data_IF_476599053382
#
_entry.id   IF_476599053382
#
_cell.length_a   1.000
_cell.length_b   1.000
_cell.length_c   1.000
_cell.angle_alpha   90.00
_cell.angle_beta   90.00
_cell.angle_gamma   90.00
#
_symmetry.space_group_name_H-M   'P 1'
#
loop_
_entity.id
_entity.type
_entity.pdbx_description
1 polymer ?
#
# COMPACT_ATOMS: atom_id res chain seq x y z
N UNK A 1 -9.94 -7.60 11.81
CA UNK A 1 -8.60 -6.70 11.54
C UNK A 1 -8.36 -6.21 9.88
N UNK A 2 -8.88 -5.02 9.35
CA UNK A 2 -8.87 -5.07 8.19
C UNK A 2 -7.31 -5.12 7.70
N UNK A 3 -6.68 -5.89 7.16
CA UNK A 3 -5.47 -5.81 6.26
C UNK A 3 -5.47 -4.92 5.34
N UNK A 4 -4.15 -3.67 5.63
CA UNK A 4 -4.00 -2.56 4.08
C UNK A 4 -2.97 -3.05 4.10
N UNK A 5 -2.62 -3.29 2.56
CA UNK A 5 -1.71 -3.31 1.85
C UNK A 5 -1.13 -2.07 1.44
N UNK A 6 0.29 -1.25 1.60
CA UNK A 6 0.74 -0.23 1.47
C UNK A 6 1.93 -0.21 0.06
N UNK A 7 1.47 0.35 -0.28
CA UNK A 7 2.60 0.83 -1.48
C UNK A 7 3.14 2.53 -1.22
N UNK A 8 3.87 2.70 -1.23
CA UNK A 8 4.95 3.68 -0.89
C UNK A 8 4.90 5.00 -2.44
N UNK A 9 5.05 6.49 -2.67
CA UNK A 9 5.18 6.39 -4.12
C UNK A 9 7.04 6.42 -4.20
N UNK A 10 7.83 6.67 -3.65
CA UNK A 10 9.06 6.34 -3.63
C UNK A 10 9.96 4.82 -3.26
N UNK A 11 11.29 4.12 -3.73
CA UNK A 11 11.44 2.81 -3.29
C UNK A 11 12.06 3.47 -2.22
N UNK A 12 12.41 2.43 -1.25
CA UNK A 12 13.26 2.25 -0.32
C UNK A 12 14.85 2.23 -0.44
N UNK A 13 15.93 2.44 0.65
CA UNK A 13 17.12 2.26 0.24
C UNK A 13 18.29 1.47 -0.82
N UNK A 14 17.26 0.59 -1.10
CA UNK A 14 17.54 -0.16 -2.10
C UNK A 14 17.07 -0.33 -3.55
N UNK A 15 16.60 0.94 -3.66
CA UNK A 15 15.69 1.00 -4.57
C UNK A 15 14.71 0.82 -5.03
N UNK A 16 13.88 -0.23 -4.68
CA UNK A 16 13.18 -1.10 -4.68
C UNK A 16 11.64 -1.01 -4.15
N UNK A 17 10.80 -0.91 -4.79
CA UNK A 17 9.80 -0.64 -3.85
C UNK A 17 8.89 -1.68 -2.84
N UNK A 18 8.53 -1.49 -1.53
CA UNK A 18 8.27 -2.23 -0.71
C UNK A 18 6.44 -2.48 -0.51
N UNK A 19 6.11 -3.28 -0.77
CA UNK A 19 4.69 -3.55 -0.13
C UNK A 19 4.91 -3.53 1.03
N UNK A 20 3.50 -3.05 2.44
CA UNK A 20 3.75 -3.41 3.64
C UNK A 20 2.53 -3.93 4.21
N UNK A 21 2.43 -4.62 4.81
CA UNK A 21 1.10 -4.63 5.75
C UNK A 21 1.62 -4.56 7.37
N UNK A 22 0.13 -3.49 7.51
CA UNK A 22 0.52 -3.18 8.78
C UNK A 22 1.77 -2.66 9.22
N UNK A 23 2.41 -2.09 7.96
CA UNK A 23 3.51 -1.55 8.39
C UNK A 23 4.94 -2.71 8.77
N UNK A 24 4.93 -3.78 8.14
CA UNK A 24 5.77 -4.93 7.80
C UNK A 24 6.24 -5.18 6.80
N UNK A 25 7.05 -4.62 6.07
CA UNK A 25 7.94 -5.55 4.43
C UNK A 25 7.48 -7.06 4.58
N UNK A 26 6.30 -7.07 3.45
CA UNK A 26 6.48 -9.03 3.12
C UNK A 26 7.51 -9.23 1.69
N UNK A 27 6.74 -7.73 0.97
CA UNK A 27 7.84 -8.41 -0.43
C UNK A 27 8.47 -6.84 -1.09
N UNK A 28 9.32 -6.97 -1.48
CA UNK A 28 9.77 -5.79 -2.74
C UNK A 28 9.72 -6.05 -4.39
N UNK A 29 9.88 -5.52 -4.79
CA UNK A 29 9.68 -4.98 -5.77
C UNK A 29 10.56 -4.42 -7.08
N UNK A 30 11.00 -4.36 -8.36
CA UNK A 30 12.03 -3.63 -9.35
C UNK A 30 11.44 -2.55 -9.53
N UNK A 31 9.97 -2.33 -9.75
CA UNK A 31 9.05 -1.13 -9.90
C UNK A 31 7.87 -1.51 -9.22
N UNK A 32 7.03 0.31 -9.12
CA UNK A 32 6.56 0.60 -8.29
C UNK A 32 4.77 0.29 -8.98
N UNK A 33 4.88 -0.28 -10.28
CA UNK A 33 3.93 -0.99 -10.94
C UNK A 33 3.77 -2.56 -10.52
N UNK A 34 4.69 -2.99 -9.95
CA UNK A 34 4.76 -4.94 -9.58
C UNK A 34 4.44 -4.39 -8.43
N UNK A 35 4.72 -3.84 -7.50
CA UNK A 35 4.46 -3.64 -6.21
C UNK A 35 3.16 -3.38 -5.96
N UNK A 36 2.31 -2.29 -7.12
CA UNK A 36 0.99 -2.52 -6.54
C UNK A 36 0.16 -3.47 -7.93
N UNK A 37 0.75 -3.93 -8.61
CA UNK A 37 -0.38 -5.53 -8.90
C UNK A 37 0.23 -6.47 -8.34
N UNK A 38 1.19 -6.74 -7.30
CA UNK A 38 1.27 -8.10 -6.30
C UNK A 38 0.37 -7.44 -5.06
N UNK A 39 0.16 -6.18 -4.83
CA UNK A 39 -0.65 -5.63 -3.88
C UNK A 39 -2.16 -6.17 -4.13
N UNK A 40 -2.37 -5.70 -5.37
CA UNK A 40 -3.94 -6.11 -5.48
C UNK A 40 -3.85 -7.49 -5.97
N UNK A 41 -3.42 -8.36 -6.21
CA UNK A 41 -3.61 -9.48 -6.84
C UNK A 41 -3.68 -10.14 -5.17
N UNK A 42 -2.79 -9.91 -4.25
CA UNK A 42 -2.88 -10.54 -2.76
C UNK A 42 -4.30 -9.92 -1.78
N UNK A 43 -4.79 -8.62 -1.93
CA UNK A 43 -5.72 -8.21 -1.41
C UNK A 43 -7.51 -8.93 -2.13
N UNK A 44 -6.78 -8.86 -3.85
CA UNK A 44 -8.23 -10.20 -4.27
C UNK A 44 -8.32 -11.36 -3.57
N UNK A 45 -7.08 -11.82 -3.38
CA UNK A 45 -7.06 -13.17 -3.16
C UNK A 45 -7.85 -13.78 -2.05
N UNK A 46 -7.28 -12.60 -0.81
CA UNK A 46 -7.47 -12.51 0.61
C UNK A 46 -9.07 -12.41 0.71
N UNK A 47 -9.97 -11.59 -0.03
CA UNK A 47 -10.99 -10.91 -0.25
C UNK A 47 -11.72 -10.73 1.13
N UNK A 48 -12.72 -10.22 1.59
CA UNK A 48 -13.24 -9.62 3.02
C UNK A 48 -12.57 -8.37 2.99
N UNK A 49 -12.27 -8.48 4.30
CA UNK A 49 -12.08 -6.46 4.76
C UNK A 49 -10.26 -6.39 4.48
N UNK A 50 -10.06 -6.19 3.40
CA UNK A 50 -8.69 -5.72 2.76
C UNK A 50 -8.76 -4.94 1.89
N UNK A 51 -7.53 -3.68 2.18
CA UNK A 51 -7.65 -2.30 1.85
C UNK A 51 -6.63 -2.03 0.53
N UNK A 52 -6.26 -1.66 0.65
CA UNK A 52 -4.85 -0.97 -0.67
C UNK A 52 -4.52 0.33 -0.27
N UNK A 53 -3.44 1.05 0.71
CA UNK A 53 -3.38 2.60 1.14
C UNK A 53 -1.83 2.58 -0.24
N UNK A 54 -2.38 3.46 -1.25
CA UNK A 54 -1.28 4.10 -2.25
C UNK A 54 -1.09 5.44 -1.81
N UNK A 55 0.24 5.66 -1.32
CA UNK A 55 0.60 7.29 -1.78
C UNK A 55 1.04 8.13 -2.66
N UNK A 56 0.49 8.82 -3.04
CA UNK A 56 0.19 9.63 -4.27
C UNK A 56 1.87 10.63 -3.99
N UNK A 57 2.42 10.84 -5.23
CA UNK A 57 3.25 12.30 -5.30
C UNK A 57 3.64 13.02 -4.49
N UNK A 58 2.15 13.92 -3.42
CA UNK A 58 1.90 14.59 -3.08
C UNK A 58 2.21 13.82 -1.68
N UNK A 59 2.77 13.06 -1.14
CA UNK A 59 2.64 12.38 0.28
C UNK A 59 1.42 11.92 0.73
N UNK A 60 0.41 12.38 -0.29
CA UNK A 60 -0.90 11.98 0.40
C UNK A 60 -1.11 10.12 0.34
N UNK A 61 -1.81 9.67 1.59
CA UNK A 61 -2.06 8.44 0.88
C UNK A 61 -3.69 8.22 1.11
N UNK A 62 -3.71 7.58 0.08
CA UNK A 62 -4.97 7.32 -0.72
C UNK A 62 -5.56 5.47 -0.13
N UNK A 63 -6.56 5.19 0.26
CA UNK A 63 -7.04 3.83 0.29
C UNK A 63 -7.79 3.81 -0.66
N UNK A 64 -8.00 2.30 -1.46
CA UNK A 64 -8.91 1.42 -2.26
C UNK A 64 -9.47 0.38 -1.95
N UNK A 65 -10.49 -0.28 -2.33
CA UNK A 65 -10.88 -1.62 -2.40
C UNK A 65 -9.78 -2.51 -2.26
N UNK A 66 -9.93 -3.85 -1.68
CA UNK A 66 -8.86 -4.67 -2.45
C UNK A 66 -9.09 -5.43 -3.53
N UNK A 67 -10.30 -4.73 -4.85
CA UNK A 67 -10.16 -5.00 -5.60
C UNK A 67 -10.13 -3.31 -6.89
N UNK A 68 -9.18 -2.63 -5.66
CA UNK A 68 -8.88 -1.88 -6.40
C UNK A 68 -9.93 -0.44 -7.69
N UNK A 69 -11.01 -0.76 -7.66
CA UNK A 69 -12.01 -0.36 -7.98
C UNK A 69 -13.14 0.86 -7.53
N UNK A 70 -13.00 0.02 -6.13
CA UNK A 70 -14.29 0.66 -5.39
C UNK A 70 -13.60 2.00 -4.21
N UNK A 71 -13.87 3.32 -4.08
CA UNK A 71 -13.62 3.71 -2.84
C UNK A 71 -14.55 2.96 -1.80
N UNK A 72 -13.81 2.12 -1.34
CA UNK A 72 -14.08 1.58 0.10
C UNK A 72 -14.72 2.67 0.81
N UNK A 73 -15.68 2.68 1.77
CA UNK A 73 -16.02 3.95 2.87
C UNK A 73 -15.16 3.82 3.75
N UNK A 74 -13.41 4.15 3.50
CA UNK A 74 -12.62 3.91 4.00
C UNK A 74 -12.59 4.79 5.66
N UNK A 75 -12.07 4.24 6.63
CA UNK A 75 -11.57 5.04 8.06
C UNK A 75 -10.26 5.85 7.43
N UNK A 76 -10.35 6.92 8.00
CA UNK A 76 -8.93 7.66 7.74
C UNK A 76 -7.90 6.49 8.04
N UNK A 77 -6.30 6.31 7.13
CA UNK A 77 -5.47 5.83 7.37
C UNK A 77 -4.62 5.92 8.80
N UNK A 78 -4.34 5.10 9.47
CA UNK A 78 -3.77 5.63 11.02
C UNK A 78 -2.63 6.28 10.12
N UNK A 79 -2.60 7.59 10.99
CA UNK A 79 -1.63 8.69 10.35
C UNK A 79 -0.29 8.54 11.06
N UNK A 80 0.43 7.28 10.01
CA UNK A 80 1.67 7.22 9.93
C UNK A 80 2.29 8.25 10.03
N UNK A 81 3.23 9.43 10.42
CA UNK A 81 4.46 9.93 10.65
C UNK A 81 5.57 9.52 9.58
N UNK A 82 5.17 10.60 8.31
CA UNK A 82 6.27 10.54 7.62
C UNK A 82 7.86 10.23 8.06
N UNK A 83 7.89 8.70 7.46
CA UNK A 83 9.56 8.04 7.91
C UNK A 83 10.25 9.38 6.83
N UNK A 84 10.49 10.18 7.34
CA UNK A 84 11.53 11.44 6.70
C UNK A 84 12.37 10.28 6.43
N UNK A 85 12.52 9.76 4.65
CA UNK A 85 13.77 9.36 3.82
C UNK A 85 14.71 10.42 3.92
N UNK A 86 15.61 10.30 4.87
CA UNK A 86 17.25 11.01 4.65
C UNK A 86 18.20 11.06 3.29
#
# INVERSE_FOLDING_TARGET
>A
MSRIYEIPYHPDDSHRWPVSVDGRVISRFDSRFEALRSAVNQAAAEGGDTSIGVEGADGIWRPFGGDAKRPARVPPMPGRRLRAVR
#
